data_IF_325839469058
#
_entry.id   IF_325839469058
#
_cell.length_a   1.000
_cell.length_b   1.000
_cell.length_c   1.000
_cell.angle_alpha   90.00
_cell.angle_beta   90.00
_cell.angle_gamma   90.00
#
_symmetry.space_group_name_H-M   'P 1'
#
loop_
_entity.id
_entity.type
_entity.pdbx_description
1 polymer ?
#
# COMPACT_ATOMS: atom_id res chain seq x y z
N UNK A 1 44.65 -21.99 22.84
CA UNK A 1 45.12 -20.75 24.28
C UNK A 1 44.05 -21.69 25.42
N UNK A 2 44.56 -21.48 26.53
CA UNK A 2 44.33 -22.38 27.78
C UNK A 2 43.06 -21.16 28.24
N UNK A 3 41.71 -22.01 28.64
CA UNK A 3 40.52 -20.99 29.19
C UNK A 3 41.22 -19.90 30.14
N UNK A 4 42.32 -20.24 30.89
CA UNK A 4 42.20 -19.67 31.91
C UNK A 4 43.26 -18.41 31.02
N UNK A 5 44.28 -18.45 30.29
CA UNK A 5 44.71 -17.67 29.55
C UNK A 5 43.93 -17.01 28.42
N UNK A 6 42.79 -17.23 28.50
CA UNK A 6 41.78 -16.31 27.63
C UNK A 6 41.02 -15.85 28.15
N UNK A 7 40.60 -15.61 29.58
CA UNK A 7 40.24 -15.18 30.50
C UNK A 7 41.06 -14.30 31.34
N UNK A 8 42.24 -14.44 31.83
CA UNK A 8 43.28 -13.44 31.75
C UNK A 8 43.69 -12.36 30.82
N UNK A 9 43.29 -12.76 29.43
CA UNK A 9 43.45 -11.72 28.35
C UNK A 9 42.35 -10.90 28.31
N UNK A 10 41.33 -11.65 28.84
CA UNK A 10 39.77 -10.38 28.32
C UNK A 10 39.55 -9.79 29.91
N UNK A 11 40.17 -9.89 30.84
CA UNK A 11 40.54 -9.06 31.68
C UNK A 11 41.24 -7.87 31.89
N UNK A 12 42.39 -8.37 31.15
CA UNK A 12 43.66 -7.33 31.01
C UNK A 12 42.62 -6.14 30.11
N UNK A 13 41.63 -6.59 28.97
CA UNK A 13 41.82 -5.12 27.56
C UNK A 13 40.10 -5.04 28.77
N UNK A 14 39.14 -5.22 29.30
CA UNK A 14 38.47 -4.50 29.98
C UNK A 14 38.73 -3.74 31.25
N UNK A 15 40.18 -3.97 31.96
CA UNK A 15 40.74 -3.28 32.65
C UNK A 15 39.88 -3.65 34.40
N UNK A 16 39.97 -3.02 35.21
CA UNK A 16 39.32 -3.54 36.60
C UNK A 16 38.00 -2.44 36.81
N UNK A 17 37.88 -2.06 35.97
CA UNK A 17 36.26 -1.21 35.91
C UNK A 17 35.41 -1.70 35.57
N UNK A 18 35.58 -2.59 35.03
CA UNK A 18 34.41 -3.59 33.83
C UNK A 18 33.90 -2.48 32.95
N UNK A 19 34.39 -1.44 32.41
CA UNK A 19 33.76 -0.45 31.21
C UNK A 19 34.94 -1.00 29.73
N UNK A 20 34.03 -1.04 28.90
CA UNK A 20 34.83 -0.99 27.13
C UNK A 20 33.97 0.54 26.57
N UNK A 21 34.76 1.36 26.27
CA UNK A 21 34.25 2.31 25.54
C UNK A 21 34.13 2.05 23.67
N UNK A 22 32.93 2.59 23.22
CA UNK A 22 33.03 2.19 21.91
C UNK A 22 33.96 1.59 21.17
N UNK A 23 35.22 2.51 21.21
CA UNK A 23 36.74 2.03 20.33
C UNK A 23 36.75 0.40 20.83
N UNK A 24 37.27 0.59 22.16
CA UNK A 24 37.63 -0.33 22.94
C UNK A 24 36.73 -1.82 22.76
N UNK A 25 35.58 -1.95 22.01
CA UNK A 25 34.94 -2.83 22.38
C UNK A 25 35.04 -3.08 20.51
N UNK A 26 34.87 -2.59 19.53
CA UNK A 26 34.96 -2.45 18.24
C UNK A 26 36.40 -3.27 17.98
N UNK A 27 37.83 -2.77 18.78
CA UNK A 27 38.71 -3.52 18.97
C UNK A 27 39.18 -4.38 18.97
N UNK A 28 38.36 -4.76 19.97
CA UNK A 28 37.90 -6.46 20.79
C UNK A 28 37.35 -7.05 20.04
N UNK A 29 36.48 -6.63 19.10
CA UNK A 29 35.22 -7.86 18.68
C UNK A 29 35.81 -7.98 17.34
N UNK A 30 36.40 -7.54 16.62
CA UNK A 30 37.10 -7.35 15.50
C UNK A 30 38.64 -8.49 15.75
N UNK A 31 39.47 -8.04 16.53
CA UNK A 31 41.23 -8.56 16.43
C UNK A 31 40.85 -9.54 17.79
N UNK A 32 40.17 -9.70 18.52
CA UNK A 32 40.10 -10.68 19.39
C UNK A 32 39.45 -11.67 19.49
N UNK A 33 38.60 -11.10 18.71
CA UNK A 33 37.55 -13.14 19.14
C UNK A 33 37.65 -13.36 18.17
N UNK A 34 37.57 -15.33 18.26
CA UNK A 34 37.66 -16.11 17.76
C UNK A 34 37.49 -16.45 15.95
N UNK A 35 36.79 -15.20 15.92
CA UNK A 35 35.66 -15.09 14.66
C UNK A 35 35.56 -13.40 14.04
N UNK A 36 36.62 -12.44 15.07
CA UNK A 36 36.28 -11.79 14.69
C UNK A 36 36.41 -10.81 13.32
N UNK A 37 37.07 -11.51 12.41
CA UNK A 37 37.44 -11.36 10.81
C UNK A 37 35.57 -11.41 10.36
N UNK A 38 35.10 -12.52 10.31
CA UNK A 38 33.69 -12.77 10.44
C UNK A 38 32.64 -11.84 10.51
N UNK A 39 33.43 -11.37 11.63
CA UNK A 39 32.15 -10.40 12.42
C UNK A 39 32.26 -9.45 11.77
N UNK A 40 33.76 -8.51 11.63
CA UNK A 40 33.85 -7.61 10.45
C UNK A 40 33.18 -7.76 9.53
N UNK A 41 33.48 -8.51 8.28
CA UNK A 41 32.63 -8.18 6.97
C UNK A 41 30.94 -8.83 7.27
N UNK A 42 30.60 -9.30 8.61
CA UNK A 42 29.15 -9.23 8.41
C UNK A 42 28.40 -7.94 8.91
N UNK A 43 29.38 -7.34 10.00
CA UNK A 43 28.74 -5.88 10.00
C UNK A 43 28.69 -5.10 8.93
N UNK A 44 30.01 -5.21 8.47
CA UNK A 44 30.03 -4.42 7.05
C UNK A 44 29.08 -4.61 6.02
N UNK A 45 28.99 -5.83 5.84
CA UNK A 45 27.44 -6.28 4.80
C UNK A 45 26.20 -5.50 5.39
N UNK A 46 25.99 -5.79 6.55
CA UNK A 46 24.57 -5.30 7.19
C UNK A 46 24.71 -3.79 6.80
N UNK A 47 25.70 -3.39 7.37
CA UNK A 47 25.89 -1.67 7.45
C UNK A 47 25.62 -1.14 6.01
N UNK A 48 25.85 -2.27 4.64
CA UNK A 48 25.85 -1.29 3.29
C UNK A 48 24.34 -2.04 2.82
N UNK A 49 23.77 -3.00 2.95
CA UNK A 49 22.81 -3.88 3.00
C UNK A 49 21.40 -2.74 3.36
N UNK A 50 21.48 -2.09 4.57
CA UNK A 50 20.88 -1.21 4.87
C UNK A 50 21.07 0.12 4.79
N UNK A 51 21.54 0.22 4.38
CA UNK A 51 22.53 2.27 4.11
C UNK A 51 21.87 1.75 2.43
N UNK A 52 21.89 1.21 1.57
CA UNK A 52 21.31 0.85 0.52
C UNK A 52 19.59 0.38 0.44
N UNK A 53 19.30 -0.25 0.87
CA UNK A 53 17.97 -0.33 1.02
C UNK A 53 16.84 0.09 1.42
N UNK A 54 17.38 0.66 2.70
CA UNK A 54 16.51 1.76 3.55
C UNK A 54 15.97 2.99 2.63
N UNK A 55 17.00 3.52 1.86
CA UNK A 55 17.00 5.08 0.77
C UNK A 55 16.34 4.58 -0.27
N UNK A 56 16.45 3.45 -0.92
CA UNK A 56 15.84 2.63 -2.06
C UNK A 56 14.31 2.57 -1.75
N UNK A 57 13.68 1.88 -0.36
CA UNK A 57 12.23 1.50 0.20
C UNK A 57 12.03 2.68 -0.09
N UNK A 58 12.63 4.04 0.69
CA UNK A 58 11.91 5.42 0.83
C UNK A 58 11.41 5.96 -0.72
N UNK A 59 12.75 5.55 -1.29
CA UNK A 59 12.42 6.31 -3.22
C UNK A 59 11.30 5.33 -3.63
N UNK A 60 10.73 4.32 -3.67
CA UNK A 60 10.02 3.35 -3.95
C UNK A 60 8.73 4.02 -3.39
N UNK A 61 8.90 4.08 -1.98
CA UNK A 61 7.49 4.71 -1.40
C UNK A 61 7.32 6.08 -1.82
N UNK A 62 7.89 6.63 -2.12
CA UNK A 62 7.61 8.25 -3.08
C UNK A 62 6.87 8.20 -4.04
N UNK A 63 7.49 6.97 -4.82
CA UNK A 63 6.99 7.05 -6.27
C UNK A 63 5.90 6.58 -6.18
N UNK A 64 5.11 5.92 -5.16
CA UNK A 64 4.03 5.50 -4.81
C UNK A 64 2.73 6.54 -4.52
N UNK A 65 1.90 6.55 -5.59
CA UNK A 65 1.10 7.36 -5.37
C UNK A 65 0.21 6.70 -4.09
N UNK A 66 -0.76 8.06 -3.67
CA UNK A 66 -1.72 7.39 -3.12
C UNK A 66 -3.14 7.09 -4.14
N UNK A 67 -3.32 6.12 -3.88
CA UNK A 67 -4.77 6.32 -4.59
C UNK A 67 -5.61 6.48 -4.98
N UNK A 68 -7.08 7.32 -5.72
CA UNK A 68 -8.15 8.08 -5.43
C UNK A 68 -8.67 7.83 -4.03
N UNK A 69 -9.55 8.24 -3.66
CA UNK A 69 -10.48 7.61 -3.05
C UNK A 69 -12.02 6.96 -3.97
N UNK A 70 -12.52 5.83 -3.60
CA UNK A 70 -13.90 5.66 -4.72
C UNK A 70 -15.17 6.38 -4.28
N UNK A 71 -15.59 7.25 -4.98
CA UNK A 71 -16.58 8.36 -4.56
C UNK A 71 -17.72 7.17 -4.81
N UNK A 72 -18.87 7.22 -4.03
CA UNK A 72 -20.20 6.63 -4.41
C UNK A 72 -21.10 7.55 -4.27
N UNK A 73 -21.64 7.58 -5.65
CA UNK A 73 -22.65 8.92 -6.32
C UNK A 73 -24.10 8.25 -6.55
N UNK A 74 -25.05 8.19 -5.17
CA UNK A 74 -25.79 7.76 -5.06
C UNK A 74 -27.24 7.75 -6.37
N UNK A 75 -27.23 9.20 -6.25
CA UNK A 75 -28.05 9.91 -7.64
C UNK A 75 -27.67 9.79 -8.75
N UNK A 76 -26.97 9.75 -9.28
CA UNK A 76 -26.25 8.82 -10.48
C UNK A 76 -25.93 7.45 -10.67
N UNK A 77 -26.19 7.25 -9.53
CA UNK A 77 -25.81 5.23 -9.39
C UNK A 77 -24.34 5.35 -10.53
N UNK A 78 -23.40 5.38 -9.56
CA UNK A 78 -21.83 5.65 -10.18
C UNK A 78 -21.33 5.21 -8.84
N UNK A 79 -19.85 4.49 -9.25
CA UNK A 79 -18.72 4.38 -8.80
C UNK A 79 -17.42 5.04 -9.17
N UNK A 80 -17.19 6.56 -9.41
CA UNK A 80 -16.04 7.02 -9.66
C UNK A 80 -15.08 7.15 -9.33
N UNK A 81 -13.80 6.77 -9.54
CA UNK A 81 -12.42 7.22 -8.82
C UNK A 81 -11.55 7.54 -10.32
N UNK A 82 -10.08 8.07 -9.69
CA UNK A 82 -9.10 8.62 -10.84
C UNK A 82 -7.72 7.42 -10.45
N UNK A 83 -7.29 7.02 -11.40
CA UNK A 83 -5.82 6.90 -11.32
C UNK A 83 -5.05 7.51 -12.26
N UNK A 84 -4.26 7.86 -12.28
CA UNK A 84 -2.79 8.53 -12.79
C UNK A 84 -3.23 9.27 -13.56
N UNK A 85 -4.62 10.49 -13.58
CA UNK A 85 -4.93 11.01 -14.38
C UNK A 85 -6.11 10.69 -15.04
N UNK A 86 -6.55 9.56 -15.06
CA UNK A 86 -7.34 8.86 -15.79
C UNK A 86 -8.62 8.61 -15.04
N UNK A 87 -9.66 9.09 -15.25
CA UNK A 87 -11.18 8.52 -14.70
C UNK A 87 -11.63 7.37 -14.75
N UNK A 88 -12.49 6.73 -13.69
CA UNK A 88 -12.63 5.15 -14.07
C UNK A 88 -13.99 5.46 -12.81
N UNK A 89 -15.13 4.88 -13.79
CA UNK A 89 -16.67 5.01 -13.58
C UNK A 89 -17.29 3.05 -13.82
N UNK A 90 -18.07 2.30 -12.77
CA UNK A 90 -18.88 1.57 -13.04
C UNK A 90 -20.28 2.19 -12.50
N UNK A 91 -21.10 1.98 -13.34
CA UNK A 91 -22.81 1.94 -12.51
C UNK A 91 -22.84 0.75 -12.05
N UNK A 92 -24.02 1.21 -11.37
CA UNK A 92 -24.75 0.07 -9.82
C UNK A 92 -25.15 -1.02 -10.60
N UNK A 93 -25.53 -1.17 -11.67
CA UNK A 93 -25.87 -2.43 -12.42
C UNK A 93 -25.07 -3.22 -13.06
N UNK A 94 -23.16 -2.85 -13.48
CA UNK A 94 -22.62 -3.18 -14.20
C UNK A 94 -21.47 -3.66 -13.30
N UNK A 95 -21.53 -2.82 -12.06
CA UNK A 95 -19.77 -2.96 -11.26
C UNK A 95 -20.27 -4.48 -10.64
N UNK A 96 -18.45 -5.27 -11.42
CA UNK A 96 -18.40 -6.67 -11.27
C UNK A 96 -17.78 -6.33 -10.03
N UNK A 97 -18.01 -7.23 -8.66
CA UNK A 97 -17.12 -7.31 -7.04
C UNK A 97 -16.17 -9.12 -7.70
N UNK A 98 -15.32 -8.79 -7.23
CA UNK A 98 -13.87 -9.93 -7.27
C UNK A 98 -14.04 -9.81 -5.91
N UNK A 99 -13.75 -11.18 -5.65
CA UNK A 99 -13.22 -11.43 -4.17
C UNK A 99 -11.79 -12.25 -4.02
N UNK A 100 -10.80 -12.24 -3.31
CA UNK A 100 -9.37 -12.81 -3.21
C UNK A 100 -9.74 -13.39 -1.96
N UNK A 101 -9.23 -14.00 -1.37
CA UNK A 101 -8.77 -14.75 0.26
C UNK A 101 -7.99 -13.54 0.28
N UNK A 102 -7.41 -12.50 0.41
CA UNK A 102 -6.44 -11.28 0.55
C UNK A 102 -7.47 -9.97 0.11
N UNK A 103 -8.29 -9.81 -0.45
CA UNK A 103 -8.74 -8.32 -0.78
C UNK A 103 -10.67 -8.61 -1.89
N UNK A 104 -11.20 -7.42 -1.48
CA UNK A 104 -12.52 -7.05 -2.58
C UNK A 104 -11.88 -6.26 -3.07
N UNK A 105 -12.03 -6.27 -4.38
CA UNK A 105 -12.08 -5.25 -5.90
C UNK A 105 -13.01 -5.30 -6.35
N UNK A 106 -13.55 -4.15 -6.94
CA UNK A 106 -14.66 -3.63 -7.74
C UNK A 106 -14.05 -3.18 -9.08
N UNK A 107 -14.83 -3.61 -10.02
CA UNK A 107 -14.16 -3.86 -11.76
C UNK A 107 -14.71 -2.66 -11.96
N UNK A 108 -14.03 -1.46 -12.13
CA UNK A 108 -14.46 0.10 -12.97
C UNK A 108 -13.73 -0.06 -14.40
N UNK A 109 -13.98 0.93 -15.17
CA UNK A 109 -14.07 0.89 -16.60
C UNK A 109 -13.41 2.99 -16.67
N UNK A 110 -12.34 2.37 -17.49
CA UNK A 110 -11.96 3.85 -17.84
C UNK A 110 -11.15 3.81 -19.31
N UNK A 111 -11.11 4.94 -19.98
CA UNK A 111 -10.59 5.15 -21.20
C UNK A 111 -8.94 5.11 -21.80
N UNK A 112 -8.62 4.30 -22.28
CA UNK A 112 -7.06 4.61 -23.10
C UNK A 112 -7.00 5.79 -23.85
N UNK A 113 -5.91 6.03 -24.17
CA UNK A 113 -5.50 7.52 -24.76
C UNK A 113 -6.22 7.33 -26.40
N UNK A 114 -6.49 6.06 -27.06
CA UNK A 114 -7.24 5.43 -28.26
C UNK A 114 -8.64 5.56 -27.42
N UNK A 115 -9.23 5.73 -26.80
CA UNK A 115 -10.78 5.72 -26.18
C UNK A 115 -11.20 4.57 -26.59
N UNK A 116 -10.42 3.54 -26.27
CA UNK A 116 -10.69 1.93 -25.97
C UNK A 116 -10.63 1.79 -24.14
N UNK A 117 -11.83 0.82 -24.30
CA UNK A 117 -12.41 0.26 -22.38
C UNK A 117 -10.76 -0.07 -21.91
N UNK A 118 -10.60 0.23 -20.39
CA UNK A 118 -9.75 -0.47 -20.01
C UNK A 118 -10.52 -0.84 -18.36
N UNK A 119 -9.99 -1.89 -18.50
CA UNK A 119 -11.07 -2.30 -16.68
C UNK A 119 -10.00 -2.24 -15.92
N UNK A 120 -9.91 -2.21 -14.53
CA UNK A 120 -9.19 -2.07 -13.72
C UNK A 120 -9.67 -2.56 -12.88
N UNK A 121 -9.32 -2.86 -11.79
CA UNK A 121 -9.65 -3.61 -9.92
C UNK A 121 -9.02 -2.96 -9.20
N UNK A 122 -9.93 -2.21 -8.76
CA UNK A 122 -9.98 -1.15 -7.86
C UNK A 122 -10.07 -1.94 -5.97
N UNK A 123 -9.04 -2.23 -5.62
CA UNK A 123 -8.41 -2.84 -4.42
C UNK A 123 -9.12 -1.92 -3.48
N UNK A 124 -10.27 -2.57 -2.92
CA UNK A 124 -11.24 -1.77 -1.42
C UNK A 124 -9.89 -2.16 -0.28
N UNK A 125 -9.93 -0.69 0.08
CA UNK A 125 -8.60 -0.73 1.79
C UNK A 125 -10.00 -1.57 2.32
N UNK A 126 -9.08 -2.56 3.28
CA UNK A 126 -10.00 -2.82 4.77
C UNK A 126 -9.33 -2.54 5.93
N UNK A 127 -8.39 -1.97 5.88
CA UNK A 127 -7.36 -1.78 6.98
C UNK A 127 -6.48 -0.60 6.74
N UNK A 128 -6.50 0.64 7.41
CA UNK A 128 -5.62 1.65 7.38
C UNK A 128 -3.93 1.28 6.83
N UNK A 129 -3.44 0.10 7.38
CA UNK A 129 -2.12 -0.49 7.51
C UNK A 129 -1.64 -1.70 6.81
N UNK A 130 -2.37 -2.07 6.15
CA UNK A 130 -2.47 -3.69 5.62
C UNK A 130 -2.91 -4.04 3.99
N UNK A 131 -2.43 -4.36 3.44
CA UNK A 131 -3.28 -4.91 1.91
C UNK A 131 -4.04 -6.07 2.09
N UNK A 132 -3.97 -6.99 3.17
CA UNK A 132 -3.78 -8.04 3.72
C UNK A 132 -5.91 -7.77 4.50
N UNK A 133 -6.62 -8.25 3.69
CA UNK A 133 -8.07 -7.87 4.82
C UNK A 133 -8.52 -9.15 5.39
N UNK A 134 -9.12 -9.12 6.48
CA UNK A 134 -9.80 -10.03 7.43
C UNK A 134 -11.11 -10.22 6.31
N UNK A 135 -11.63 -11.94 6.64
CA UNK A 135 -12.31 -12.06 5.82
C UNK A 135 -13.67 -11.55 6.81
N UNK A 136 -13.89 -10.88 7.47
CA UNK A 136 -14.93 -10.51 8.15
C UNK A 136 -14.72 -8.42 7.61
N UNK A 137 -13.65 -8.38 7.41
CA UNK A 137 -13.14 -6.78 6.94
C UNK A 137 -13.73 -6.80 5.24
N UNK A 138 -13.83 -7.76 4.82
CA UNK A 138 -14.29 -7.51 3.59
C UNK A 138 -15.97 -7.89 3.77
N UNK A 139 -16.69 -8.69 4.64
CA UNK A 139 -17.87 -9.06 4.47
C UNK A 139 -18.40 -7.42 5.01
N UNK A 140 -17.89 -6.59 6.06
CA UNK A 140 -18.37 -5.67 6.74
C UNK A 140 -18.12 -4.86 5.33
N UNK A 141 -16.89 -4.36 4.71
CA UNK A 141 -17.14 -3.51 3.47
C UNK A 141 -18.47 -3.66 2.33
N UNK A 142 -18.30 -4.74 1.90
CA UNK A 142 -19.26 -5.03 1.11
C UNK A 142 -20.69 -4.88 1.38
N UNK A 143 -20.80 -5.63 2.73
CA UNK A 143 -22.37 -4.90 3.79
C UNK A 143 -22.34 -3.37 3.78
N UNK A 144 -21.27 -2.29 4.07
CA UNK A 144 -21.73 -0.97 3.96
C UNK A 144 -21.57 -0.33 2.58
N UNK A 145 -21.55 -1.14 1.94
CA UNK A 145 -21.14 -0.05 0.31
C UNK A 145 -22.74 -1.02 -0.13
N UNK A 146 -23.28 -2.26 -0.08
CA UNK A 146 -24.86 -3.07 -0.43
C UNK A 146 -25.85 -1.79 0.34
N UNK A 147 -25.78 -1.75 1.43
CA UNK A 147 -26.24 -0.72 2.51
C UNK A 147 -26.58 0.78 1.93
N UNK A 148 -25.17 1.34 1.55
CA UNK A 148 -25.17 2.77 1.04
C UNK A 148 -26.14 3.05 -0.42
N UNK A 149 -25.47 1.60 -1.31
CA UNK A 149 -26.83 1.72 -2.44
C UNK A 149 -28.03 1.64 -2.30
N UNK A 150 -28.65 0.79 -1.65
CA UNK A 150 -29.96 0.24 -1.13
C UNK A 150 -30.52 1.75 -0.09
N UNK A 151 -30.40 2.04 0.34
CA UNK A 151 -30.92 3.06 1.55
C UNK A 151 -30.26 4.46 1.76
N UNK A 152 -29.24 4.86 1.12
CA UNK A 152 -28.60 6.02 1.02
C UNK A 152 -27.80 6.12 2.45
N UNK A 153 -26.69 7.14 2.72
CA UNK A 153 -26.30 7.42 3.07
C UNK A 153 -26.70 7.51 4.87
N UNK A 154 -27.77 7.85 5.54
CA UNK A 154 -28.14 7.75 6.61
C UNK A 154 -28.54 6.49 7.07
N UNK A 155 -28.55 5.51 6.09
CA UNK A 155 -28.48 4.19 6.23
C UNK A 155 -27.06 3.36 7.06
N UNK A 156 -26.29 4.36 6.40
CA UNK A 156 -24.35 4.05 7.26
C UNK A 156 -23.92 4.71 7.92
N UNK A 157 -24.12 6.24 8.13
CA UNK A 157 -23.49 7.05 8.49
C UNK A 157 -24.34 8.48 8.62
N UNK A 158 -24.25 8.87 10.09
CA UNK A 158 -24.54 9.93 10.61
C UNK A 158 -24.60 11.25 9.68
N UNK A 159 -23.80 11.35 9.06
CA UNK A 159 -22.46 12.72 8.57
C UNK A 159 -21.80 12.42 6.89
N UNK A 160 -21.21 13.14 6.55
CA UNK A 160 -20.27 12.97 5.14
C UNK A 160 -19.39 12.13 5.80
N UNK A 161 -19.38 10.67 4.98
CA UNK A 161 -18.39 9.80 5.75
C UNK A 161 -17.10 9.32 4.54
N UNK A 162 -15.61 9.72 4.90
CA UNK A 162 -14.75 9.13 4.40
C UNK A 162 -14.32 8.18 5.03
N UNK A 163 -13.83 7.26 4.67
CA UNK A 163 -13.31 6.08 4.93
C UNK A 163 -11.53 6.25 5.59
N UNK A 164 -10.84 5.93 6.85
CA UNK A 164 -9.71 6.10 6.70
C UNK A 164 -8.90 5.43 5.96
N UNK A 165 -8.08 6.16 5.46
CA UNK A 165 -7.24 6.05 4.30
C UNK A 165 -5.69 5.82 4.97
N UNK A 166 -5.11 4.49 4.32
CA UNK A 166 -3.72 4.19 4.85
C UNK A 166 -2.63 5.90 3.71
N UNK A 167 -1.39 5.38 4.65
CA UNK A 167 -0.63 7.35 4.81
C UNK A 167 0.35 6.34 3.57
N UNK A 168 -0.09 7.97 2.56
CA UNK A 168 1.20 7.81 1.61
C UNK A 168 1.92 9.31 1.59
N UNK A 169 3.27 9.27 0.69
CA UNK A 169 3.82 10.87 0.63
C UNK A 169 3.52 11.55 -0.26
N UNK A 170 2.51 11.23 -1.44
CA UNK A 170 2.13 11.54 -2.35
C UNK A 170 0.68 11.42 -2.76
N UNK A 171 -0.27 12.03 -3.30
CA UNK A 171 -2.11 12.24 -3.89
C UNK A 171 -1.66 12.04 -5.13
N UNK A 172 -2.34 11.05 -5.49
CA UNK A 172 -2.95 11.34 -7.34
C UNK A 172 -3.91 12.76 -7.48
N UNK A 173 -3.53 13.13 -8.55
CA UNK A 173 -4.02 14.47 -8.55
C UNK A 173 -5.35 14.15 -9.25
N UNK A 174 -6.61 14.79 -9.13
CA UNK A 174 -7.71 14.41 -9.48
C UNK A 174 -7.64 15.61 -11.21
N UNK A 175 -7.73 14.88 -11.99
CA UNK A 175 -8.03 15.45 -13.11
C UNK A 175 -8.95 16.41 -13.77
N UNK A 176 -8.13 17.41 -14.50
CA UNK A 176 -8.77 18.74 -14.24
C UNK A 176 -10.11 18.69 -14.91
N UNK A 177 -10.37 17.83 -15.82
CA UNK A 177 -11.12 17.53 -17.26
C UNK A 177 -11.84 15.99 -16.18
N UNK A 178 -11.78 15.92 -14.85
CA UNK A 178 -12.54 14.38 -14.64
C UNK A 178 -14.04 14.14 -14.85
N UNK A 179 -15.13 15.26 -15.11
CA UNK A 179 -16.24 14.86 -14.75
C UNK A 179 -16.52 14.71 -16.80
N UNK A 180 -15.63 15.17 -17.58
CA UNK A 180 -15.78 14.83 -18.99
C UNK A 180 -15.46 13.82 -19.45
N UNK A 181 -14.07 13.12 -18.85
CA UNK A 181 -13.94 12.06 -19.00
C UNK A 181 -14.63 10.90 -18.45
N UNK A 182 -15.86 10.84 -17.03
CA UNK A 182 -16.66 10.28 -16.64
C UNK A 182 -17.83 10.04 -17.60
N UNK A 183 -18.65 11.01 -18.57
CA UNK A 183 -19.25 10.81 -19.12
C UNK A 183 -18.57 10.72 -20.59
N UNK A 184 -17.87 10.57 -21.04
CA UNK A 184 -16.99 10.23 -22.55
C UNK A 184 -16.63 8.61 -21.86
N UNK A 185 -16.25 7.84 -20.99
CA UNK A 185 -16.47 6.22 -20.50
C UNK A 185 -17.62 6.15 -20.65
N UNK A 186 -18.95 6.51 -19.95
CA UNK A 186 -20.04 6.15 -19.68
C UNK A 186 -21.11 5.68 -21.17
N UNK A 187 -20.74 6.55 -22.16
CA UNK A 187 -21.13 7.02 -23.51
C UNK A 187 -20.15 6.11 -24.66
N UNK A 188 -19.28 5.26 -23.98
CA UNK A 188 -18.95 4.12 -24.79
C UNK A 188 -19.43 2.84 -24.33
N UNK A 189 -19.41 2.67 -22.68
CA UNK A 189 -19.62 1.29 -22.34
C UNK A 189 -21.76 1.76 -22.27
N UNK A 190 -22.88 2.68 -22.78
CA UNK A 190 -23.93 2.65 -23.63
C UNK A 190 -23.84 1.84 -25.00
N UNK A 191 -22.64 2.47 -25.66
CA UNK A 191 -22.51 2.16 -27.41
C UNK A 191 -22.64 0.04 -26.86
N UNK A 192 -21.60 -0.16 -26.48
CA UNK A 192 -21.52 -1.57 -25.96
C UNK A 192 -22.90 -2.13 -25.85
N UNK A 193 -23.55 -2.07 -24.44
CA UNK A 193 -24.44 -2.66 -24.09
C UNK A 193 -25.77 -2.59 -24.87
N UNK A 194 -25.84 -1.50 -26.13
CA UNK A 194 -26.48 -1.51 -27.11
C UNK A 194 -26.34 -2.64 -28.42
N UNK A 195 -24.74 -2.37 -28.70
CA UNK A 195 -24.52 -3.83 -29.26
C UNK A 195 -24.71 -5.03 -28.98
N UNK A 196 -24.70 -5.50 -27.87
CA UNK A 196 -25.07 -7.01 -27.01
C UNK A 196 -26.90 -7.01 -27.08
N UNK A 197 -27.49 -6.38 -27.45
CA UNK A 197 -28.94 -6.18 -27.58
C UNK A 197 -29.53 -6.78 -28.80
N UNK A 198 -28.96 -6.29 -29.85
CA UNK A 198 -28.99 -6.82 -31.04
C UNK A 198 -27.90 -7.96 -31.36
#
# INVERSE_FOLDING_TARGET
MDNDEYVNRLKSIIGDDEKLNFTEYLYYRYNELRYGEQYLIGDIVMVLFHTITIPLCFYAAFLTKRKAPLALVRDRQLFMTWINGKAFVARYSQVGVVETPQAVSLILYGLDDKKNILKTAFVLPTNPTIIISTKQGRKNILAFITKYMLWGQSAVASTDYERNIPYYFRKDKKPDDFEQQVSDVLAVLDKQDLLKIE
#
